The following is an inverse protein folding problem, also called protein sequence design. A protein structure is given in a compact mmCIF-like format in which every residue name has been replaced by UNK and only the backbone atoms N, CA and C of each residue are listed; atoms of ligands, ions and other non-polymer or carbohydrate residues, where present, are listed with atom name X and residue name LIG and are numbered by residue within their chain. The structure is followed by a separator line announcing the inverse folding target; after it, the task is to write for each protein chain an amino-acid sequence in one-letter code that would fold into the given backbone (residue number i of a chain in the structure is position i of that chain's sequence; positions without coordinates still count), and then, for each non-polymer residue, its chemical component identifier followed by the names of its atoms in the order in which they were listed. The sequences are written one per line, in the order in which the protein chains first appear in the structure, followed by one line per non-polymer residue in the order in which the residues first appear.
data_IF_746865921170
#
_entry.id   IF_746865921170
#
_cell.length_a   1.000
_cell.length_b   1.000
_cell.length_c   1.000
_cell.angle_alpha   90.00
_cell.angle_beta   90.00
_cell.angle_gamma   90.00
#
_symmetry.space_group_name_H-M   'P 1'
#
loop_
_entity.id
_entity.type
_entity.pdbx_description
1 polymer ?
#
# COMPACT_ATOMS: atom_id res chain seq x y z
N UNK A 1 0.45 6.57 -7.81
CA UNK A 1 0.60 7.30 -6.69
C UNK A 1 1.99 7.84 -6.26
N UNK A 2 3.17 6.93 -6.99
CA UNK A 2 4.46 7.47 -6.43
C UNK A 2 4.82 9.49 -6.99
N UNK A 3 4.18 9.51 -8.54
CA UNK A 3 4.70 10.53 -8.93
C UNK A 3 3.87 11.71 -8.51
N UNK A 4 2.89 11.32 -7.51
CA UNK A 4 1.49 12.62 -7.43
C UNK A 4 2.36 13.14 -6.05
N UNK A 5 2.57 12.47 -5.26
CA UNK A 5 2.97 12.86 -3.83
C UNK A 5 4.48 13.34 -3.89
N UNK A 6 5.52 13.02 -4.88
CA UNK A 6 6.43 13.57 -4.97
C UNK A 6 6.24 14.54 -5.93
N UNK A 7 5.61 14.92 -6.86
CA UNK A 7 5.36 16.25 -7.03
C UNK A 7 4.75 17.43 -6.20
N UNK A 8 3.91 16.93 -5.38
CA UNK A 8 3.16 17.94 -4.49
C UNK A 8 3.96 18.13 -3.41
N UNK A 9 4.50 17.32 -2.95
CA UNK A 9 5.29 17.45 -1.81
C UNK A 9 7.02 18.66 -1.89
N UNK A 10 7.50 18.42 -3.26
CA UNK A 10 8.71 19.23 -3.92
C UNK A 10 8.11 20.84 -4.50
N UNK A 11 7.13 21.32 -4.80
CA UNK A 11 6.27 21.81 -5.25
C UNK A 11 5.89 22.55 -3.55
N UNK A 12 5.01 22.10 -2.19
CA UNK A 12 5.39 22.85 -1.58
C UNK A 12 6.29 22.74 -0.57
N UNK A 13 7.57 22.09 -0.61
CA UNK A 13 9.16 22.16 -0.12
C UNK A 13 9.54 23.87 -1.01
N UNK A 14 9.74 23.55 -2.33
CA UNK A 14 10.39 24.81 -3.19
C UNK A 14 9.59 26.10 -2.71
N UNK A 15 8.17 26.17 -3.00
CA UNK A 15 7.49 27.32 -2.11
C UNK A 15 7.68 27.71 -0.81
N UNK A 16 8.39 26.95 0.37
CA UNK A 16 8.37 27.40 1.46
C UNK A 16 7.19 27.01 2.41
N UNK A 17 6.23 26.42 1.89
CA UNK A 17 4.86 25.65 2.26
C UNK A 17 5.12 24.49 3.27
N UNK A 18 5.42 24.17 4.47
CA UNK A 18 6.30 23.25 4.99
C UNK A 18 4.60 23.03 5.70
N UNK A 19 3.62 23.50 6.26
CA UNK A 19 2.30 22.91 6.60
C UNK A 19 1.79 22.23 5.71
N UNK A 20 2.25 22.41 4.54
CA UNK A 20 1.41 21.71 3.45
C UNK A 20 1.65 19.80 3.07
N UNK A 21 3.15 19.77 3.43
CA UNK A 21 3.99 18.52 3.94
C UNK A 21 3.26 17.88 4.47
N UNK A 22 3.05 17.96 5.53
CA UNK A 22 2.00 17.38 6.13
C UNK A 22 0.60 17.13 6.35
N UNK A 23 0.15 17.79 5.45
CA UNK A 23 -1.68 17.86 4.66
C UNK A 23 -1.29 16.75 4.06
N UNK A 24 -0.34 16.84 2.91
CA UNK A 24 -0.31 15.88 1.65
C UNK A 24 0.23 14.05 2.06
N UNK A 25 1.02 14.30 3.48
CA UNK A 25 1.07 13.11 3.93
C UNK A 25 -0.35 12.33 4.53
N UNK A 26 -0.84 13.33 5.10
CA UNK A 26 -2.34 12.40 6.29
C UNK A 26 -2.85 12.44 5.20
N UNK A 27 -3.22 13.02 3.80
CA UNK A 27 -4.24 12.92 2.79
C UNK A 27 -3.91 11.59 2.29
N UNK A 28 -2.42 11.51 2.14
CA UNK A 28 -1.74 10.07 1.03
C UNK A 28 -2.17 8.93 1.70
N UNK A 29 -1.63 9.27 3.17
CA UNK A 29 -2.05 8.13 4.25
C UNK A 29 -3.28 7.48 4.01
N UNK A 30 -4.66 8.14 3.95
CA UNK A 30 -5.84 8.06 3.84
C UNK A 30 -6.53 7.46 2.72
N UNK A 31 -5.65 7.84 1.45
CA UNK A 31 -5.93 7.44 0.30
C UNK A 31 -5.17 5.66 0.06
N UNK A 32 -3.91 5.97 0.16
CA UNK A 32 -3.13 4.50 0.48
C UNK A 32 -3.76 3.34 1.13
N UNK A 33 -4.19 4.26 2.45
CA UNK A 33 -5.12 2.84 3.31
C UNK A 33 -6.85 2.87 2.67
N UNK A 34 -7.00 3.24 2.33
CA UNK A 34 -8.72 3.10 1.27
C UNK A 34 -8.18 2.13 -0.03
N UNK A 35 -7.45 2.55 -0.60
CA UNK A 35 -6.81 1.38 -1.50
C UNK A 35 -6.22 0.34 -1.50
N UNK A 36 -5.57 -0.45 -0.37
CA UNK A 36 -5.21 -0.85 0.47
C UNK A 36 -6.24 -2.34 0.79
N UNK A 37 -7.70 -2.12 1.25
CA UNK A 37 -8.55 -2.68 1.93
C UNK A 37 -9.00 -3.05 0.45
N UNK A 38 -9.24 -3.00 -0.86
CA UNK A 38 -9.17 -3.95 -1.85
C UNK A 38 -8.45 -5.36 -2.07
N UNK A 39 -7.13 -4.76 -2.53
CA UNK A 39 -5.82 -5.95 -2.09
C UNK A 39 -6.25 -6.85 -1.15
N UNK A 40 -6.26 -6.32 0.37
CA UNK A 40 -6.47 -7.14 1.32
C UNK A 40 -7.66 -8.51 0.95
N UNK A 41 -8.35 -7.79 0.74
CA UNK A 41 -9.48 -8.46 0.43
C UNK A 41 -9.61 -9.90 -0.84
N UNK A 42 -8.39 -9.30 -1.90
CA UNK A 42 -8.53 -10.47 -3.06
C UNK A 42 -7.50 -11.41 -2.13
N UNK A 43 -6.68 -10.90 -1.31
CA UNK A 43 -5.99 -11.62 -0.70
C UNK A 43 -6.23 -13.03 0.58
N UNK A 44 -7.40 -12.44 1.19
CA UNK A 44 -8.55 -13.00 2.06
C UNK A 44 -9.07 -14.19 1.02
N UNK A 45 -9.28 -13.97 -0.11
CA UNK A 45 -9.81 -15.02 -1.26
C UNK A 45 -8.76 -15.73 -2.09
N UNK A 46 -7.88 -15.47 -1.59
CA UNK A 46 -6.67 -15.97 -2.34
C UNK A 46 -6.46 -17.58 -2.67
N UNK A 47 -7.38 -18.60 -1.40
CA UNK A 47 -7.65 -19.68 -1.00
C UNK A 47 -8.48 -20.17 -2.43
N UNK A 48 -9.48 -19.65 -2.11
CA UNK A 48 -10.70 -19.76 -3.20
C UNK A 48 -10.38 -19.68 -4.81
N UNK A 49 -9.33 -18.44 -4.61
CA UNK A 49 -8.78 -18.10 -5.86
C UNK A 49 -7.85 -19.22 -6.90
N UNK A 50 -7.00 -19.61 -6.08
CA UNK A 50 -6.14 -20.84 -6.31
C UNK A 50 -6.78 -22.07 -6.31
N UNK A 51 -8.10 -22.58 -5.78
CA UNK A 51 -8.19 -23.57 -6.40
C UNK A 51 -9.19 -23.58 -7.49
N UNK A 52 -9.47 -22.25 -7.81
CA UNK A 52 -10.72 -21.96 -8.87
C UNK A 52 -9.73 -22.14 -10.14
N UNK A 53 -8.46 -21.78 -10.01
CA UNK A 53 -7.70 -21.65 -11.16
C UNK A 53 -6.94 -23.36 -11.31
N UNK A 54 -7.74 -24.01 -10.44
CA UNK A 54 -7.52 -25.85 -10.83
C UNK A 54 -6.03 -26.33 -9.81
N UNK A 55 -5.44 -25.54 -9.01
CA UNK A 55 -4.57 -25.79 -8.22
C UNK A 55 -5.02 -27.14 -6.94
N UNK A 56 -3.78 -27.64 -6.52
CA UNK A 56 -4.76 -28.56 -5.46
C UNK A 56 -4.65 -28.28 -4.09
N UNK A 57 -5.89 -28.75 -3.42
CA UNK A 57 -6.11 -28.43 -2.30
C UNK A 57 -5.19 -28.04 -0.97
N UNK A 58 -4.00 -28.58 -1.05
CA UNK A 58 -2.72 -28.77 -0.68
C UNK A 58 -1.65 -27.34 -0.47
N UNK A 59 -1.66 -27.34 -1.85
CA UNK A 59 -0.83 -26.25 -2.54
C UNK A 59 -1.49 -24.82 -2.05
N UNK A 60 -2.80 -24.92 -2.36
CA UNK A 60 -3.77 -23.55 -2.44
C UNK A 60 -3.59 -23.32 -0.83
N UNK A 61 -3.36 -24.31 0.31
CA UNK A 61 -3.72 -23.71 1.55
C UNK A 61 -2.16 -23.51 1.93
N UNK A 62 -1.08 -23.89 1.49
CA UNK A 62 0.21 -23.39 1.62
C UNK A 62 0.62 -21.97 1.26
N UNK A 63 0.06 -21.90 -0.23
CA UNK A 63 0.26 -20.51 -0.62
C UNK A 63 -0.69 -19.74 -0.09
N UNK A 64 -1.97 -19.67 0.22
CA UNK A 64 -3.03 -18.88 1.07
C UNK A 64 -2.63 -18.65 2.19
N UNK A 65 -1.64 -18.98 3.21
CA UNK A 65 -0.50 -19.05 4.48
C UNK A 65 -0.11 -17.72 3.90
N UNK A 66 1.11 -17.94 2.97
CA UNK A 66 2.34 -17.42 2.84
C UNK A 66 1.66 -15.87 2.46
N UNK A 67 0.80 -15.90 1.45
CA UNK A 67 -0.44 -14.44 1.20
C UNK A 67 -1.17 -13.65 2.48
N UNK A 68 -1.15 -14.19 3.28
CA UNK A 68 -1.86 -14.00 4.64
C UNK A 68 -0.70 -13.27 5.36
N UNK A 69 0.41 -13.73 5.38
CA UNK A 69 1.58 -12.99 6.19
C UNK A 69 1.88 -11.57 5.43
N UNK A 70 1.67 -11.58 3.55
CA UNK A 70 1.72 -10.37 2.89
C UNK A 70 1.00 -9.36 3.29
N UNK A 71 -0.36 -9.60 3.92
CA UNK A 71 -1.34 -8.74 3.86
C UNK A 71 -0.79 -7.53 4.83
N UNK A 72 -0.02 -7.79 5.93
CA UNK A 72 0.61 -7.08 7.17
C UNK A 72 1.54 -6.34 6.04
N UNK A 73 2.83 -6.89 5.44
CA UNK A 73 3.53 -6.34 4.56
C UNK A 73 3.40 -4.90 4.04
N UNK A 74 2.10 -5.15 2.76
CA UNK A 74 1.38 -4.10 2.36
C UNK A 74 0.96 -2.53 2.99
N UNK A 75 0.45 -2.77 4.36
CA UNK A 75 0.36 -1.35 5.23
C UNK A 75 1.98 -1.28 5.96
N UNK A 76 3.03 -2.05 6.09
CA UNK A 76 4.10 -1.35 6.40
C UNK A 76 5.02 -0.67 5.25
N UNK A 77 4.88 -0.83 4.01
CA UNK A 77 4.89 -0.70 2.95
C UNK A 77 4.45 0.15 2.16
N UNK A 78 3.41 0.78 2.19
CA UNK A 78 2.55 2.13 2.25
C UNK A 78 2.81 3.10 3.26
N UNK A 79 3.38 2.72 4.49
CA UNK A 79 3.75 3.47 5.38
C UNK A 79 5.20 4.02 5.53
N UNK A 80 6.22 3.46 4.96
CA UNK A 80 7.56 3.66 4.81
C UNK A 80 7.72 4.18 2.88
N UNK A 81 7.05 3.92 2.67
CA UNK A 81 6.59 4.93 0.79
C UNK A 81 6.33 6.18 1.52
N UNK A 82 5.31 6.24 1.95
CA UNK A 82 4.72 7.57 2.64
C UNK A 82 5.99 8.72 3.43
N UNK A 83 6.57 7.75 4.21
CA UNK A 83 7.72 8.55 4.90
C UNK A 83 8.90 8.98 4.19
N UNK A 84 9.38 7.65 2.70
CA UNK A 84 10.48 8.32 1.91
C UNK A 84 10.36 9.62 0.98
N UNK A 85 8.86 9.16 0.61
CA UNK A 85 8.70 10.67 -0.16
C UNK A 85 8.64 11.87 0.64
N UNK A 86 8.49 12.10 2.06
CA UNK A 86 8.37 12.80 3.10
C UNK A 86 9.71 13.42 3.31
N UNK A 87 10.73 12.33 3.46
CA UNK A 87 11.71 12.85 4.23
C UNK A 87 12.77 12.92 2.49
N UNK A 88 12.71 12.67 1.49
CA UNK A 88 13.17 12.98 0.18
C UNK A 88 12.66 14.61 -0.52
N UNK A 89 11.73 15.40 -0.07
CA UNK A 89 11.05 16.07 -0.57
C UNK A 89 12.13 17.52 0.73
#
# INVERSE_FOLDING_TARGET
MDSAVETLCGQAYGARRYELLGVYLQRATVVLTLFSLPIVAVYLLSRQLLVLIGESMRVAAMASVFVYSLISQVFVYAANFLFQKFLQA
#
